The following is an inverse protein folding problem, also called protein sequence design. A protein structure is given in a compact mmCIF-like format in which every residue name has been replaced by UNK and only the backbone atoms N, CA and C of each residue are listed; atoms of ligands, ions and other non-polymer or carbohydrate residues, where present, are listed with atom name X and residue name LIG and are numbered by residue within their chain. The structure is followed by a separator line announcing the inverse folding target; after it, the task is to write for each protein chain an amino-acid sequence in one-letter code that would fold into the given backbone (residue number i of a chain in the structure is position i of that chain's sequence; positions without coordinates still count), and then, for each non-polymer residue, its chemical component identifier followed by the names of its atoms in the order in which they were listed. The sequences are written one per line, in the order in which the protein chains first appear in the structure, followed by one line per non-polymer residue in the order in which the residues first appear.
data_IF_961828262954
#
_entry.id   IF_961828262954
#
_cell.length_a   1.000
_cell.length_b   1.000
_cell.length_c   1.000
_cell.angle_alpha   90.00
_cell.angle_beta   90.00
_cell.angle_gamma   90.00
#
_symmetry.space_group_name_H-M   'P 1'
#
loop_
_entity.id
_entity.type
_entity.pdbx_description
1 polymer ?
#
# COMPACT_ATOMS: atom_id res chain seq x y z
N UNK A 1 -16.39 3.40 5.40
CA UNK A 1 -15.70 2.83 4.56
C UNK A 1 -13.97 3.07 4.64
N UNK A 2 -13.44 2.33 4.45
CA UNK A 2 -11.58 2.57 4.65
C UNK A 2 -11.19 2.89 3.09
N UNK A 3 -10.55 4.30 3.13
CA UNK A 3 -10.12 4.70 2.11
C UNK A 3 -8.83 3.68 1.33
N UNK A 4 -8.01 3.46 2.25
CA UNK A 4 -6.93 2.77 2.31
C UNK A 4 -7.05 1.69 1.53
N UNK A 5 -8.41 0.89 1.90
CA UNK A 5 -8.96 -0.38 1.24
C UNK A 5 -9.17 -0.13 -0.10
N UNK A 6 -10.01 0.57 0.00
CA UNK A 6 -10.92 1.68 -1.82
C UNK A 6 -9.45 1.46 -2.60
N UNK A 7 -8.61 2.21 -2.08
CA UNK A 7 -7.43 2.65 -2.92
C UNK A 7 -6.52 1.20 -3.43
N UNK A 8 -6.22 0.31 -2.67
CA UNK A 8 -5.94 -1.04 -2.48
C UNK A 8 -6.29 -2.00 -3.33
N UNK A 9 -7.56 -1.93 -3.33
CA UNK A 9 -9.18 -2.67 -4.64
C UNK A 9 -8.62 -2.27 -5.74
N UNK A 10 -8.48 -0.61 -5.81
CA UNK A 10 -8.41 0.10 -7.39
C UNK A 10 -6.84 -0.50 -7.72
N UNK A 11 -6.08 -0.33 -7.07
CA UNK A 11 -4.32 -0.90 -7.95
C UNK A 11 -4.35 -1.99 -8.13
N UNK A 12 -5.28 -3.04 -7.65
CA UNK A 12 -5.50 -4.48 -7.84
C UNK A 12 -6.00 -4.60 -9.35
N UNK A 13 -7.34 -4.37 -9.06
CA UNK A 13 -7.79 -4.31 -10.27
C UNK A 13 -7.53 -4.10 -11.50
N UNK A 14 -6.77 -2.58 -11.18
CA UNK A 14 -5.82 -2.25 -12.56
C UNK A 14 -4.98 -2.86 -13.22
N UNK A 15 -3.74 -3.36 -11.98
CA UNK A 15 -2.69 -4.29 -12.18
C UNK A 15 -2.88 -5.83 -13.38
N UNK A 16 -4.54 -6.03 -12.82
CA UNK A 16 -4.77 -7.39 -13.15
C UNK A 16 -5.45 -7.24 -14.25
N UNK A 17 -5.70 -6.00 -14.95
CA UNK A 17 -6.06 -5.55 -16.70
C UNK A 17 -5.06 -5.05 -17.24
N UNK A 18 -4.49 -5.07 -16.46
CA UNK A 18 -2.42 -4.75 -17.09
C UNK A 18 -2.41 -3.34 -17.88
N UNK A 19 -3.09 -2.19 -16.96
CA UNK A 19 -3.00 -1.05 -17.10
C UNK A 19 -1.99 -0.51 -17.12
N UNK A 20 -1.06 0.61 -17.74
CA UNK A 20 0.07 1.05 -17.59
C UNK A 20 0.11 2.00 -16.63
N UNK A 21 -1.11 3.08 -16.61
CA UNK A 21 -1.45 4.01 -15.57
C UNK A 21 -2.82 3.69 -15.07
N UNK A 22 -2.94 4.16 -13.80
CA UNK A 22 -4.30 4.87 -13.17
C UNK A 22 -4.31 6.04 -12.58
N UNK A 23 -5.43 6.94 -12.96
CA UNK A 23 -5.60 7.87 -12.14
C UNK A 23 -6.36 8.01 -11.07
N UNK A 24 -6.30 8.61 -9.95
CA UNK A 24 -6.65 8.30 -8.82
C UNK A 24 -7.21 10.28 -8.41
N UNK A 25 -8.43 10.03 -8.40
CA UNK A 25 -9.32 11.44 -8.01
C UNK A 25 -8.94 11.89 -7.19
N UNK A 26 -8.92 13.26 -6.83
CA UNK A 26 -8.85 13.81 -5.44
C UNK A 26 -10.74 13.21 -4.67
N UNK A 27 -11.52 13.42 -5.79
CA UNK A 27 -13.05 12.76 -4.97
C UNK A 27 -12.96 10.89 -4.22
N UNK A 28 -11.82 10.17 -5.19
CA UNK A 28 -11.82 9.03 -4.85
C UNK A 28 -10.56 9.08 -3.77
N UNK A 29 -10.33 9.77 -3.00
CA UNK A 29 -9.04 10.19 -2.15
C UNK A 29 -7.73 10.35 -2.54
N UNK A 30 -7.21 10.91 -3.82
CA UNK A 30 -6.02 11.30 -4.61
C UNK A 30 -5.30 12.04 -3.99
N UNK A 31 -5.95 13.29 -3.06
CA UNK A 31 -5.35 13.93 -2.16
C UNK A 31 -5.16 13.72 -0.87
N UNK A 32 -5.91 12.44 -0.33
CA UNK A 32 -5.58 12.27 0.56
C UNK A 32 -4.36 11.78 1.26
N UNK A 33 -3.77 12.66 2.51
CA UNK A 33 -2.09 12.34 2.99
C UNK A 33 -2.00 10.82 3.56
N UNK A 34 -2.80 10.01 4.05
CA UNK A 34 -2.69 8.44 4.13
C UNK A 34 -2.86 7.81 3.09
N UNK A 35 -3.31 7.89 1.59
CA UNK A 35 -3.94 7.62 0.49
C UNK A 35 -2.32 7.85 -0.23
N UNK A 36 -1.46 9.19 -0.39
CA UNK A 36 -0.56 9.22 -0.78
C UNK A 36 1.13 8.61 -0.13
N UNK A 37 0.92 8.56 1.08
CA UNK A 37 1.77 7.71 2.14
C UNK A 37 1.97 6.59 2.20
N UNK A 38 0.76 5.86 1.96
CA UNK A 38 0.59 4.60 1.21
C UNK A 38 1.54 3.99 -0.39
N UNK A 39 0.72 5.27 -0.73
CA UNK A 39 1.14 5.45 -2.64
C UNK A 39 2.94 5.27 -2.71
N UNK A 40 3.47 6.60 -2.07
CA UNK A 40 4.90 6.78 -1.85
C UNK A 40 5.72 5.30 -1.12
N UNK A 41 4.97 4.46 -0.21
CA UNK A 41 5.44 3.39 0.05
C UNK A 41 5.32 2.19 -0.28
N UNK A 42 4.61 2.20 -1.78
CA UNK A 42 4.28 1.08 -2.62
C UNK A 42 5.19 1.59 -3.45
N UNK A 43 5.99 2.82 -3.92
CA UNK A 43 7.11 2.92 -5.09
C UNK A 43 8.23 2.74 -4.50
N UNK A 44 8.44 2.97 -2.58
CA UNK A 44 9.81 2.80 -2.25
C UNK A 44 10.33 1.43 -2.66
N UNK A 45 8.86 0.49 -2.30
CA UNK A 45 9.43 -0.93 -2.36
C UNK A 45 9.48 -1.56 -3.61
N UNK A 46 9.14 -1.25 -4.01
CA UNK A 46 9.18 -1.24 -5.78
C UNK A 46 8.02 -2.47 -6.36
N UNK A 47 6.81 -2.00 -5.90
CA UNK A 47 5.44 -2.34 -6.38
C UNK A 47 4.66 -1.46 -7.17
N UNK A 48 5.34 -0.43 -7.19
CA UNK A 48 4.52 0.98 -7.95
C UNK A 48 5.96 1.30 -8.83
N UNK A 49 5.77 1.61 -9.92
CA UNK A 49 6.93 2.62 -11.26
C UNK A 49 7.17 4.18 -10.22
N UNK A 50 6.20 4.73 -10.03
CA UNK A 50 5.84 5.82 -10.21
C UNK A 50 4.57 6.50 -9.72
N UNK A 51 4.51 7.87 -9.56
CA UNK A 51 3.79 9.13 -9.33
C UNK A 51 3.79 9.82 -9.64
N UNK A 52 2.56 10.53 -10.52
CA UNK A 52 2.77 11.67 -10.98
C UNK A 52 1.74 13.06 -10.57
N UNK A 53 1.21 13.82 -10.84
CA UNK A 53 0.56 14.85 -10.43
C UNK A 53 -0.60 14.69 -11.74
N UNK A 54 -2.21 14.31 -11.27
CA UNK A 54 -3.27 14.19 -12.27
C UNK A 54 -4.06 15.27 -12.61
N UNK A 55 -3.61 16.39 -13.52
CA UNK A 55 -3.56 17.52 -13.87
C UNK A 55 -5.14 18.20 -13.95
N UNK A 56 -5.75 17.28 -14.34
CA UNK A 56 -7.59 17.23 -15.30
C UNK A 56 -8.37 16.89 -13.07
N UNK A 57 -8.08 16.36 -12.51
CA UNK A 57 -8.51 15.84 -11.44
C UNK A 57 -8.13 16.36 -9.99
N UNK A 58 -6.86 16.97 -9.98
CA UNK A 58 -6.17 17.25 -9.08
C UNK A 58 -6.07 15.90 -7.75
N UNK A 59 -5.48 15.00 -8.63
CA UNK A 59 -5.62 13.72 -7.90
C UNK A 59 -3.96 13.59 -8.28
N UNK A 60 -3.47 12.32 -8.51
CA UNK A 60 -2.54 11.42 -8.29
C UNK A 60 -3.03 10.14 -10.01
N UNK A 61 -1.98 10.49 -10.41
CA UNK A 61 -1.54 9.32 -11.91
C UNK A 61 -0.62 8.75 -11.09
N UNK A 62 -0.93 7.24 -11.07
CA UNK A 62 -0.54 6.05 -10.94
C UNK A 62 0.16 5.07 -11.96
N UNK A 63 1.74 5.27 -12.13
CA UNK A 63 2.29 4.02 -13.24
C UNK A 63 3.02 2.81 -12.34
N UNK A 64 2.22 1.64 -13.16
CA UNK A 64 2.09 0.24 -12.71
C UNK A 64 3.81 -0.45 -13.05
N UNK A 65 3.90 -1.10 -12.51
CA UNK A 65 5.41 -1.87 -12.89
C UNK A 65 5.07 -3.23 -12.61
N UNK A 66 5.64 -3.86 -14.27
CA UNK A 66 5.37 -5.22 -14.50
C UNK A 66 6.91 -5.53 -14.85
N UNK A 67 6.79 -6.89 -14.89
CA UNK A 67 8.53 -7.42 -14.95
C UNK A 67 8.39 -7.79 -16.42
N UNK A 68 9.44 -8.54 -16.86
CA UNK A 68 9.23 -9.39 -18.31
C UNK A 68 8.36 -9.82 -18.71
N UNK A 69 7.36 -10.29 -17.98
CA UNK A 69 6.71 -11.37 -19.02
C UNK A 69 4.96 -11.17 -19.00
N UNK A 70 5.43 -9.83 -17.96
CA UNK A 70 4.06 -8.64 -18.18
C UNK A 70 3.33 -9.12 -16.52
N UNK A 71 3.88 -9.88 -16.21
CA UNK A 71 2.74 -9.66 -14.80
C UNK A 71 3.34 -8.73 -13.61
N UNK A 72 2.28 -7.98 -13.10
CA UNK A 72 2.25 -6.89 -12.28
C UNK A 72 3.45 -7.21 -10.73
N UNK A 73 4.18 -6.16 -10.39
CA UNK A 73 4.11 -6.29 -9.08
C UNK A 73 3.68 -6.58 -8.06
N UNK A 74 2.82 -5.90 -8.28
CA UNK A 74 1.58 -6.12 -6.92
C UNK A 74 0.68 -7.72 -7.33
N UNK A 75 1.07 -8.69 -6.82
CA UNK A 75 0.35 -9.94 -7.11
C UNK A 75 -1.35 -9.89 -6.15
N UNK A 76 -0.95 -9.70 -4.95
CA UNK A 76 -1.90 -9.77 -4.14
C UNK A 76 -2.13 -8.91 -3.22
N UNK A 77 -3.21 -8.34 -2.68
CA UNK A 77 -3.71 -7.88 -1.44
C UNK A 77 -4.03 -8.51 -0.46
N UNK A 78 -4.11 -8.55 1.11
CA UNK A 78 -5.22 -9.30 2.60
C UNK A 78 -4.91 -8.24 3.68
N UNK A 79 -6.20 -8.55 3.95
CA UNK A 79 -6.95 -7.35 4.96
C UNK A 79 -6.47 -8.09 6.06
N UNK A 80 -5.53 -7.19 7.01
CA UNK A 80 -5.81 -8.03 8.31
C UNK A 80 -6.41 -6.93 9.26
N UNK A 81 -6.20 -5.99 9.65
CA UNK A 81 -7.09 -5.04 10.43
C UNK A 81 -8.66 -4.94 9.96
N UNK A 82 -9.67 -5.19 10.62
CA UNK A 82 -10.96 -4.99 10.07
C UNK A 82 -11.66 -4.12 11.25
N UNK A 83 -12.26 -3.71 10.83
CA UNK A 83 -13.52 -2.85 11.38
C UNK A 83 -13.74 -2.94 13.04
N UNK A 84 -14.11 -4.41 13.01
CA UNK A 84 -14.42 -4.93 14.43
C UNK A 84 -13.42 -5.87 14.90
N UNK A 85 -12.45 -5.62 14.29
CA UNK A 85 -11.32 -6.76 14.71
C UNK A 85 -10.22 -5.86 13.85
N UNK A 86 -9.26 -4.96 15.18
CA UNK A 86 -8.11 -4.31 14.84
C UNK A 86 -6.68 -5.30 15.41
N UNK A 87 -5.86 -5.56 14.60
CA UNK A 87 -4.61 -6.36 14.86
C UNK A 87 -3.78 -5.18 15.03
N UNK A 88 -2.86 -5.40 16.53
CA UNK A 88 -1.28 -4.76 16.43
C UNK A 88 -0.61 -5.61 17.14
N UNK A 89 0.64 -5.29 16.45
CA UNK A 89 1.68 -5.57 16.62
C UNK A 89 2.87 -5.29 17.18
N UNK A 90 3.50 -5.55 18.99
CA UNK A 90 4.64 -4.53 18.52
C UNK A 90 5.64 -5.18 18.05
N UNK A 91 6.91 -4.56 18.32
CA UNK A 91 8.55 -4.95 17.87
C UNK A 91 8.71 -6.29 17.50
N UNK A 92 8.40 -7.37 18.70
CA UNK A 92 9.11 -8.51 19.12
C UNK A 92 7.69 -9.20 18.18
N UNK A 93 6.73 -8.63 18.12
CA UNK A 93 5.26 -9.87 17.30
C UNK A 93 5.92 -9.40 15.44
N UNK A 94 6.38 -8.66 15.20
CA UNK A 94 6.56 -8.31 13.67
C UNK A 94 7.26 -9.55 13.41
N UNK A 95 8.55 -10.13 14.38
CA UNK A 95 9.19 -11.14 13.75
C UNK A 95 8.53 -12.54 13.40
N UNK A 96 7.05 -12.45 13.77
CA UNK A 96 6.13 -13.71 13.41
C UNK A 96 5.82 -13.53 12.23
N UNK A 97 5.74 -12.04 11.47
CA UNK A 97 5.26 -11.54 10.27
C UNK A 97 5.46 -12.85 9.16
N UNK A 98 4.47 -13.75 8.22
CA UNK A 98 4.42 -14.53 7.22
C UNK A 98 5.99 -14.50 6.64
N UNK A 99 7.27 -15.13 6.55
CA UNK A 99 7.97 -14.91 6.17
C UNK A 99 8.17 -14.85 4.54
N UNK A 100 8.66 -13.96 3.50
CA UNK A 100 8.38 -14.06 1.71
C UNK A 100 7.09 -13.56 1.83
N UNK A 101 6.15 -12.99 2.47
CA UNK A 101 4.63 -12.96 1.93
C UNK A 101 4.83 -11.43 1.85
N UNK A 102 5.84 -11.04 0.99
CA UNK A 102 5.92 -9.19 0.72
C UNK A 102 6.11 -8.48 1.72
N UNK A 103 5.54 -7.60 1.71
CA UNK A 103 5.50 -6.50 3.13
C UNK A 103 4.13 -6.27 4.02
N UNK A 104 4.18 -5.87 4.92
CA UNK A 104 2.87 -5.10 6.03
C UNK A 104 3.23 -3.99 6.11
N UNK A 105 1.67 -3.37 5.61
CA UNK A 105 1.57 -1.67 6.23
C UNK A 105 1.65 -2.04 7.42
N UNK A 106 1.88 -1.17 8.15
CA UNK A 106 1.49 -0.92 9.35
C UNK A 106 1.44 0.53 9.64
N UNK A 107 -0.04 1.12 10.65
CA UNK A 107 0.18 2.53 11.45
C UNK A 107 0.69 2.97 12.62
N UNK A 108 1.82 3.76 12.90
CA UNK A 108 2.27 3.85 13.89
C UNK A 108 2.56 4.87 14.55
N UNK A 109 3.11 5.49 15.62
CA UNK A 109 2.99 6.99 15.90
C UNK A 109 3.69 7.55 15.00
N UNK A 110 4.54 7.04 14.04
CA UNK A 110 5.98 8.18 13.11
C UNK A 110 5.09 7.86 12.06
N UNK A 111 4.29 7.26 11.72
CA UNK A 111 3.22 7.10 10.24
C UNK A 111 3.23 5.38 9.84
N UNK A 112 2.75 5.73 8.55
CA UNK A 112 2.73 4.71 7.63
C UNK A 112 3.85 3.87 7.65
N UNK A 113 4.35 3.07 7.86
CA UNK A 113 5.49 2.04 7.51
C UNK A 113 5.41 0.80 7.08
N UNK A 114 6.44 0.03 6.72
CA UNK A 114 6.50 -0.95 6.40
C UNK A 114 6.85 -2.06 7.60
N UNK A 115 6.31 -3.17 7.68
CA UNK A 115 6.94 -4.34 8.74
C UNK A 115 8.79 -4.07 9.14
N UNK A 116 9.52 -4.31 8.03
CA UNK A 116 10.69 -3.76 8.31
C UNK A 116 11.42 -2.70 9.02
N UNK A 117 10.74 -1.19 8.03
CA UNK A 117 11.10 0.08 8.58
C UNK A 117 10.71 0.04 10.06
N UNK A 118 9.22 -0.76 10.43
CA UNK A 118 9.09 -0.77 11.91
C UNK A 118 9.90 -1.63 13.10
N UNK A 119 10.12 -2.49 12.75
CA UNK A 119 11.89 -3.35 13.05
C UNK A 119 12.87 -2.22 13.22
N UNK A 120 12.80 -1.53 12.13
CA UNK A 120 14.06 -0.85 11.88
C UNK A 120 14.49 0.44 13.30
N UNK A 121 13.47 1.00 12.87
CA UNK A 121 12.84 2.27 13.96
C UNK A 121 12.34 1.48 15.07
N UNK A 122 12.54 0.15 15.94
CA UNK A 122 11.27 -0.22 17.25
C UNK A 122 10.26 0.56 17.27
N UNK A 123 9.46 0.34 16.57
CA UNK A 123 8.35 0.91 16.80
C UNK A 123 6.94 -0.50 16.67
N UNK A 124 6.18 -0.14 17.22
CA UNK A 124 4.88 -1.48 17.05
C UNK A 124 3.94 -0.43 16.36
N UNK A 125 3.00 -0.66 16.11
CA UNK A 125 1.44 -0.59 15.36
C UNK A 125 0.55 -1.13 15.08
N UNK A 126 -0.67 -0.73 14.59
CA UNK A 126 -1.19 -1.81 14.20
C UNK A 126 -1.50 -2.04 12.21
N UNK A 127 -1.50 -3.03 12.13
CA UNK A 127 -1.57 -3.73 10.93
C UNK A 127 -2.41 -3.89 10.00
N UNK A 128 -2.50 -2.88 9.22
CA UNK A 128 -3.42 -2.78 8.23
C UNK A 128 -3.84 -3.63 6.84
N UNK A 129 -2.41 -3.32 5.88
CA UNK A 129 -2.82 -4.22 4.73
C UNK A 129 -1.03 -5.06 4.96
N UNK A 130 -1.06 -6.37 4.14
CA UNK A 130 -0.09 -7.26 3.88
C UNK A 130 -0.48 -7.17 1.84
N UNK A 131 0.81 -6.92 1.54
CA UNK A 131 1.11 -6.75 0.07
C UNK A 131 2.08 -7.43 -0.59
N UNK A 132 2.04 -8.44 -1.41
CA UNK A 132 2.58 -9.58 -2.62
C UNK A 132 3.03 -9.25 -3.71
#
# INVERSE_FOLDING_TARGET
MDIIASTVSTLLNASRARRATTILSARAGGNSHRVRSVLRLLVREGYLEGLAPAIVTSGVTIRFKYNSRGEPAIRSVFCVSKPGRRVYAGVASLWQAPAGAGILILSTPRGLLTDRDARRLNVGGEILRGIR
#
